data_IF_483614378338
#
_entry.id   IF_483614378338
#
_cell.length_a   1.000
_cell.length_b   1.000
_cell.length_c   1.000
_cell.angle_alpha   90.00
_cell.angle_beta   90.00
_cell.angle_gamma   90.00
#
_symmetry.space_group_name_H-M   'P 1'
#
loop_
_entity.id
_entity.type
_entity.pdbx_description
1 polymer ?
#
# COMPACT_ATOMS: atom_id res chain seq x y z
N UNK A 1 -9.98 27.31 17.61
CA UNK A 1 -9.48 26.36 16.62
C UNK A 1 -8.37 25.07 16.72
N UNK A 2 -8.96 23.87 16.84
CA UNK A 2 -8.14 22.85 17.05
C UNK A 2 -7.81 22.51 15.04
N UNK A 3 -6.68 22.47 15.12
CA UNK A 3 -6.02 21.65 13.69
C UNK A 3 -5.09 20.93 14.67
N UNK A 4 -5.69 19.81 14.19
CA UNK A 4 -4.22 18.63 14.22
C UNK A 4 -5.45 17.31 15.33
N UNK A 5 -6.96 17.05 15.07
CA UNK A 5 -7.14 15.77 15.83
C UNK A 5 -7.50 14.64 15.25
N UNK A 6 -7.49 14.84 13.31
CA UNK A 6 -7.51 13.89 12.79
C UNK A 6 -6.59 13.17 12.15
N UNK A 7 -5.48 13.16 12.20
CA UNK A 7 -4.33 12.22 11.82
C UNK A 7 -3.90 11.20 12.79
N UNK A 8 -4.32 11.48 14.24
CA UNK A 8 -4.01 10.49 15.37
C UNK A 8 -4.27 8.74 15.46
N UNK A 9 -5.39 8.66 14.64
CA UNK A 9 -6.06 7.84 14.43
C UNK A 9 -5.67 6.57 13.22
N UNK A 10 -4.85 6.93 12.40
CA UNK A 10 -3.83 6.45 11.21
C UNK A 10 -2.74 6.07 11.54
N UNK A 11 -2.18 7.03 12.23
CA UNK A 11 -0.88 6.12 12.88
C UNK A 11 -0.82 4.57 13.21
N UNK A 12 -1.46 4.30 14.78
CA UNK A 12 -1.45 2.90 15.13
C UNK A 12 -1.85 1.64 14.03
N UNK A 13 -3.04 2.07 13.78
CA UNK A 13 -3.37 0.85 12.42
C UNK A 13 -2.12 0.57 11.55
N UNK A 14 -1.18 1.49 10.80
CA UNK A 14 -0.41 1.00 10.00
C UNK A 14 0.62 0.26 10.64
N UNK A 15 1.25 0.99 12.12
CA UNK A 15 2.48 0.40 12.86
C UNK A 15 1.92 -1.51 13.02
N UNK A 16 0.33 -1.07 13.14
CA UNK A 16 -0.40 -2.83 13.79
C UNK A 16 -0.06 -3.78 12.27
N UNK A 17 -0.71 -3.27 10.99
CA UNK A 17 -0.94 -4.10 10.21
C UNK A 17 0.92 -3.95 9.52
N UNK A 18 1.86 -3.30 9.84
CA UNK A 18 3.23 -3.68 9.25
C UNK A 18 4.21 -5.00 10.14
N UNK A 19 3.13 -5.15 11.43
CA UNK A 19 3.74 -5.93 12.24
C UNK A 19 3.02 -7.22 11.65
N UNK A 20 1.81 -7.26 11.35
CA UNK A 20 0.96 -8.36 10.77
C UNK A 20 1.76 -8.91 9.74
N UNK A 21 2.00 -7.48 8.66
CA UNK A 21 2.69 -8.16 7.51
C UNK A 21 4.19 -9.07 7.16
N UNK A 22 4.94 -8.62 8.58
CA UNK A 22 5.87 -9.33 9.09
C UNK A 22 5.83 -11.04 9.33
N UNK A 23 4.34 -10.89 9.66
CA UNK A 23 3.85 -12.50 9.84
C UNK A 23 3.64 -13.52 8.79
N UNK A 24 2.87 -12.61 7.72
CA UNK A 24 2.14 -12.77 6.38
C UNK A 24 3.44 -13.31 5.52
N UNK A 25 3.82 -12.06 5.34
CA UNK A 25 4.96 -12.32 4.28
C UNK A 25 5.71 -14.09 4.46
N UNK A 26 6.35 -14.56 5.59
CA UNK A 26 6.93 -15.37 6.07
C UNK A 26 6.04 -17.35 5.51
N UNK A 27 5.01 -16.63 5.46
CA UNK A 27 3.55 -17.53 4.72
C UNK A 27 3.96 -18.67 4.03
N UNK A 28 3.41 -19.19 3.74
CA UNK A 28 3.55 -20.60 2.72
C UNK A 28 2.15 -21.44 2.82
N UNK A 29 1.32 -20.73 2.57
CA UNK A 29 0.07 -21.46 2.35
C UNK A 29 -1.34 -20.84 1.52
N UNK A 30 -2.26 -21.34 1.53
CA UNK A 30 -3.56 -20.69 0.71
C UNK A 30 -3.56 -19.37 0.96
N UNK A 31 -3.48 -18.48 1.65
CA UNK A 31 -3.39 -17.06 2.16
C UNK A 31 -2.69 -16.70 1.15
N UNK A 32 -1.19 -17.32 1.21
CA UNK A 32 -0.54 -16.34 0.48
C UNK A 32 -0.33 -16.45 -1.16
N UNK A 33 -1.17 -17.56 -1.41
CA UNK A 33 -1.46 -18.22 -2.60
C UNK A 33 -1.96 -17.22 -2.93
N UNK A 34 -3.49 -16.98 -2.66
CA UNK A 34 -4.49 -16.03 -3.11
C UNK A 34 -4.36 -14.60 -3.40
N UNK A 35 -3.31 -14.22 -2.10
CA UNK A 35 -2.55 -12.68 -2.14
C UNK A 35 -1.53 -12.72 -3.55
N UNK A 36 -1.02 -13.53 -4.00
CA UNK A 36 -0.05 -13.96 -5.03
C UNK A 36 -1.01 -13.72 -6.48
N UNK A 37 -2.11 -14.55 -6.31
CA UNK A 37 -2.76 -14.65 -7.35
C UNK A 37 -3.70 -13.67 -8.04
N UNK A 38 -4.01 -12.80 -6.96
CA UNK A 38 -4.73 -11.53 -6.28
C UNK A 38 -3.52 -10.31 -7.30
N UNK A 39 -2.55 -10.35 -7.14
CA UNK A 39 -1.24 -9.54 -7.26
C UNK A 39 -1.09 -9.68 -9.24
N UNK A 40 -1.21 -11.13 -9.33
CA UNK A 40 -1.15 -11.24 -10.92
C UNK A 40 -2.52 -10.94 -11.78
N UNK A 41 -3.15 -10.54 -10.88
CA UNK A 41 -4.82 -10.81 -11.80
C UNK A 41 -4.65 -9.45 -12.24
N UNK A 42 -4.30 -8.80 -10.91
CA UNK A 42 -4.71 -6.83 -10.98
C UNK A 42 -3.44 -6.50 -12.28
N UNK A 43 -2.16 -6.78 -11.93
CA UNK A 43 -1.27 -6.52 -12.74
C UNK A 43 -0.79 -5.28 -12.38
N UNK A 44 -0.51 -4.54 -13.20
CA UNK A 44 0.67 -3.40 -13.18
C UNK A 44 -0.57 -1.83 -12.30
N UNK A 45 -1.64 -1.95 -12.64
CA UNK A 45 -2.26 -0.99 -11.85
C UNK A 45 -2.26 -1.26 -10.59
N UNK A 46 -2.35 -2.23 -10.24
CA UNK A 46 -2.35 -2.35 -8.50
C UNK A 46 -0.79 -2.10 -8.29
N UNK A 47 0.02 -2.76 -8.79
CA UNK A 47 1.79 -2.57 -8.55
C UNK A 47 2.10 -0.62 -8.53
N UNK A 48 1.34 -0.33 -9.44
CA UNK A 48 1.34 1.40 -9.82
C UNK A 48 1.07 1.85 -8.44
N UNK A 49 -0.09 1.53 -8.34
CA UNK A 49 -1.14 2.24 -6.70
C UNK A 49 -0.05 1.53 -5.38
N UNK A 50 0.74 0.94 -5.73
CA UNK A 50 1.39 0.59 -4.02
C UNK A 50 2.54 1.21 -4.28
N UNK A 51 3.24 1.06 -5.40
CA UNK A 51 4.29 1.86 -5.79
C UNK A 51 4.40 3.25 -5.41
N UNK A 52 3.14 4.03 -5.78
CA UNK A 52 2.80 5.26 -5.42
C UNK A 52 2.86 4.99 -3.55
N UNK A 53 2.12 4.50 -3.03
CA UNK A 53 1.74 4.74 -1.39
C UNK A 53 3.04 4.53 -0.80
N UNK A 54 3.47 3.46 -0.92
CA UNK A 54 5.20 3.14 -0.98
C UNK A 54 6.31 4.64 -0.65
N UNK A 55 5.86 5.19 -2.18
CA UNK A 55 6.74 6.57 -2.10
C UNK A 55 6.50 7.57 -1.53
N UNK A 56 5.40 7.69 -1.80
CA UNK A 56 4.18 9.22 -0.73
C UNK A 56 4.72 9.16 0.52
N UNK A 57 4.68 7.99 1.23
CA UNK A 57 5.12 7.30 2.42
C UNK A 57 6.33 7.56 3.56
N UNK A 58 7.41 7.72 1.95
CA UNK A 58 8.35 8.05 2.20
C UNK A 58 8.60 9.65 2.39
N UNK A 59 7.87 10.30 1.03
CA UNK A 59 8.02 11.45 0.67
C UNK A 59 7.75 12.58 1.89
N UNK A 60 5.92 11.94 2.71
CA UNK A 60 6.07 12.98 4.02
C UNK A 60 6.86 12.83 5.38
N UNK A 61 7.66 11.62 4.96
CA UNK A 61 8.55 11.37 6.48
C UNK A 61 9.58 12.66 6.38
N UNK A 62 9.81 12.74 5.08
CA UNK A 62 10.65 13.33 4.42
C UNK A 62 10.53 15.47 4.53
N UNK A 63 9.36 15.62 4.29
CA UNK A 63 8.93 16.61 4.25
C UNK A 63 7.01 16.41 4.16
N UNK A 64 6.43 17.14 5.47
CA UNK A 64 5.11 16.37 5.78
C UNK A 64 4.28 17.23 4.22
N UNK A 65 5.18 18.69 3.85
CA UNK A 65 4.39 19.53 2.35
C UNK A 65 4.17 18.62 1.40
N UNK A 66 4.56 17.24 1.38
CA UNK A 66 4.73 16.43 0.21
C UNK A 66 3.80 15.29 -0.21
N UNK A 67 2.36 16.31 -0.10
CA UNK A 67 0.93 16.04 -0.11
C UNK A 67 0.58 15.15 -1.41
N UNK A 68 1.52 15.04 -2.15
CA UNK A 68 1.42 13.75 -3.33
C UNK A 68 2.26 14.30 -4.83
N UNK A 69 2.49 13.54 -5.58
CA UNK A 69 3.22 13.19 -6.75
C UNK A 69 4.13 15.38 -7.26
N UNK A 70 3.11 15.99 -7.55
CA UNK A 70 3.17 17.49 -8.22
C UNK A 70 4.09 18.05 -6.97
N UNK A 71 4.17 17.35 -5.86
CA UNK A 71 5.05 18.02 -4.73
C UNK A 71 5.84 17.27 -4.46
N UNK A 72 5.85 16.04 -5.14
CA UNK A 72 7.15 15.68 -5.11
C UNK A 72 8.42 16.00 -5.72
N UNK A 73 9.82 15.78 -5.17
CA UNK A 73 11.12 15.81 -6.56
C UNK A 73 10.33 15.62 -7.59
N UNK A 74 11.28 15.93 -8.78
CA UNK A 74 11.11 16.00 -10.58
C UNK A 74 11.34 14.48 -10.72
N UNK A 75 12.73 14.09 -10.26
CA UNK A 75 12.75 12.73 -10.75
C UNK A 75 11.85 11.40 -10.15
N UNK A 76 10.70 11.81 -9.24
CA UNK A 76 9.99 10.90 -8.64
C UNK A 76 8.53 11.31 -9.31
N UNK A 77 8.34 12.12 -10.58
CA UNK A 77 7.16 12.70 -10.75
C UNK A 77 6.78 11.67 -11.88
N UNK A 78 7.66 10.92 -12.69
CA UNK A 78 7.52 10.36 -13.82
C UNK A 78 7.75 8.76 -13.35
N UNK A 79 6.77 8.14 -13.44
CA UNK A 79 6.32 6.95 -13.05
C UNK A 79 7.28 5.96 -13.70
N UNK A 80 8.02 5.90 -14.72
CA UNK A 80 8.87 5.48 -15.91
C UNK A 80 10.56 5.81 -16.02
N UNK A 81 10.59 6.88 -14.69
CA UNK A 81 12.30 7.17 -14.50
C UNK A 81 12.85 5.97 -13.96
N UNK A 82 14.02 5.66 -14.04
CA UNK A 82 15.16 5.12 -13.44
C UNK A 82 14.89 4.74 -12.13
N UNK A 83 14.93 6.60 -11.19
CA UNK A 83 14.65 6.52 -9.82
C UNK A 83 13.60 5.95 -8.80
N UNK A 84 12.32 6.31 -9.70
CA UNK A 84 11.09 5.40 -9.59
C UNK A 84 11.24 3.57 -9.37
N UNK A 85 11.58 3.58 -10.63
CA UNK A 85 12.52 1.65 -11.08
C UNK A 85 13.01 1.80 -9.83
N UNK A 86 14.17 1.76 -9.27
CA UNK A 86 15.23 1.88 -8.32
C UNK A 86 14.60 1.63 -7.31
N UNK A 87 13.66 2.86 -6.67
CA UNK A 87 12.66 3.36 -5.40
C UNK A 87 11.85 1.88 -5.09
N UNK A 88 11.43 1.26 -6.37
CA UNK A 88 10.26 -0.03 -6.12
C UNK A 88 11.47 -1.51 -5.93
N UNK A 89 12.36 -1.37 -6.47
CA UNK A 89 13.62 -2.73 -5.91
C UNK A 89 13.64 -2.64 -4.66
N UNK A 90 14.57 -1.18 -4.14
CA UNK A 90 14.96 -1.12 -3.00
C UNK A 90 14.13 -1.37 -1.96
N UNK A 91 12.70 -0.82 -2.65
CA UNK A 91 11.74 -0.66 -0.82
C UNK A 91 10.71 -1.65 -1.81
N UNK A 92 10.97 -3.40 -2.20
CA UNK A 92 10.45 -3.99 -2.67
C UNK A 92 8.96 -4.61 -1.34
N UNK A 93 9.85 -4.65 -0.26
CA UNK A 93 8.99 -5.05 1.15
C UNK A 93 7.63 -4.12 1.33
N UNK A 94 8.24 -3.08 1.07
CA UNK A 94 6.84 -1.85 1.74
C UNK A 94 5.62 -1.84 0.43
N UNK A 95 6.82 -1.72 -1.21
CA UNK A 95 5.40 -1.93 -2.06
C UNK A 95 4.71 -3.00 -1.89
N UNK A 96 5.05 -4.60 -1.73
CA UNK A 96 4.42 -5.94 -1.37
C UNK A 96 3.25 -5.55 0.48
N UNK A 97 4.11 -4.80 0.59
CA UNK A 97 2.97 -4.68 2.22
C UNK A 97 1.86 -3.82 1.85
N UNK A 98 1.85 -2.76 0.72
CA UNK A 98 0.77 -1.89 0.50
C UNK A 98 0.04 -2.75 -0.76
N UNK A 99 0.40 -3.62 -1.59
CA UNK A 99 0.24 -4.58 -2.15
C UNK A 99 -1.14 -5.55 -1.39
N UNK A 100 -0.58 -5.93 -0.68
CA UNK A 100 -0.48 -6.71 0.25
C UNK A 100 -2.36 -6.21 1.54
N UNK A 101 -2.01 -4.57 1.50
CA UNK A 101 -3.26 -3.54 2.15
C UNK A 101 -4.65 -3.82 1.21
N UNK A 102 -4.02 -3.85 0.01
CA UNK A 102 -5.32 -3.53 -1.23
C UNK A 102 -5.87 -4.87 -1.54
N UNK A 103 -5.17 -5.97 -1.47
CA UNK A 103 -5.78 -7.74 -1.03
C UNK A 103 -6.66 -7.66 -0.46
N UNK A 104 -6.27 -7.18 1.28
CA UNK A 104 -6.74 -6.96 2.46
C UNK A 104 -8.30 -6.25 2.27
N UNK A 105 -8.10 -5.52 1.70
CA UNK A 105 -9.49 -4.15 1.50
C UNK A 105 -10.44 -4.80 0.96
N UNK A 106 -9.43 -6.01 -0.41
CA UNK A 106 -10.83 -5.87 -1.37
C UNK A 106 -11.56 -7.54 -0.81
N UNK A 107 -10.73 -8.14 -0.23
CA UNK A 107 -11.26 -9.75 0.79
C UNK A 107 -12.38 -9.51 1.83
N UNK A 108 -11.53 -8.28 2.03
CA UNK A 108 -12.46 -7.60 3.46
C UNK A 108 -14.36 -7.22 2.77
N UNK A 109 -14.08 -6.93 1.82
CA UNK A 109 -15.16 -6.17 0.81
C UNK A 109 -15.95 -7.06 0.42
N UNK A 110 -15.33 -8.51 -0.28
CA UNK A 110 -16.43 -9.51 -0.92
C UNK A 110 -16.34 -10.55 -0.11
N UNK A 111 -16.19 -10.67 1.36
CA UNK A 111 -16.70 -11.14 2.72
C UNK A 111 -18.00 -10.63 3.13
N UNK A 112 -17.95 -8.92 3.25
CA UNK A 112 -19.27 -8.47 3.46
C UNK A 112 -20.77 -8.16 2.58
N UNK A 113 -19.64 -8.82 1.40
CA UNK A 113 -20.66 -8.69 -0.04
C UNK A 113 -21.58 -10.24 -0.03
N UNK A 114 -20.69 -10.98 0.07
CA UNK A 114 -20.88 -12.63 0.19
C UNK A 114 -22.02 -12.71 2.05
N UNK A 115 -21.95 -11.82 2.51
CA UNK A 115 -22.83 -11.66 4.07
C UNK A 115 -24.39 -11.05 3.60
N UNK A 116 -24.12 -10.17 2.64
CA UNK A 116 -25.26 -9.75 2.17
C UNK A 116 -25.94 -9.69 0.87
N UNK A 117 -26.30 -11.38 0.92
CA UNK A 117 -26.97 -11.80 -0.49
C UNK A 117 -28.46 -11.54 -0.14
N UNK A 118 -29.18 -10.51 -0.28
CA UNK A 118 -30.56 -9.94 0.04
C UNK A 118 -30.77 -9.02 0.92
N UNK A 119 -31.08 -8.04 0.27
CA UNK A 119 -32.07 -6.90 0.74
C UNK A 119 -32.95 -6.67 -0.83
#
# INVERSE_FOLDING_TARGET
MPTGSILHGYRPKMTALRMAWKGFAQRDDEQMTAFRQFVAEQGDSLFWQAAFDALHAQQVKEDEMRWGWPAWPEMYQNVDSPEVRQFCEEHRDDVDFYLWLQWLAYSQFAACWEISPGL
#
